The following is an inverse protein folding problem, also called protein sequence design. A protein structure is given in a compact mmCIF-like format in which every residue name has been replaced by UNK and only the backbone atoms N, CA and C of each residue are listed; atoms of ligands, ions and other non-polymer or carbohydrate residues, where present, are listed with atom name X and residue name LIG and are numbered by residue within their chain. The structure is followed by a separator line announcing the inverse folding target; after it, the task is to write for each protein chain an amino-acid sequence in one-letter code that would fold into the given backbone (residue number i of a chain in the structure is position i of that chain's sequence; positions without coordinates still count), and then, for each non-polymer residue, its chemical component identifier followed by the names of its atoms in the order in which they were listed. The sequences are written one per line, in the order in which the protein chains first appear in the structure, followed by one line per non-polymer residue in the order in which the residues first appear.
data_IF_100682372125
#
_entry.id   IF_100682372125
#
_cell.length_a   1.000
_cell.length_b   1.000
_cell.length_c   1.000
_cell.angle_alpha   90.00
_cell.angle_beta   90.00
_cell.angle_gamma   90.00
#
_symmetry.space_group_name_H-M   'P 1'
#
loop_
_entity.id
_entity.type
_entity.pdbx_description
1 polymer ?
#
# COMPACT_ATOMS: atom_id res chain seq x y z
N UNK A 1 21.98 10.11 5.11
CA UNK A 1 20.15 9.36 4.91
C UNK A 1 20.56 7.93 5.85
N UNK A 2 19.76 8.31 7.16
CA UNK A 2 19.37 7.15 8.10
C UNK A 2 18.91 6.47 7.02
N UNK A 3 19.59 5.24 7.19
CA UNK A 3 19.00 3.82 6.72
C UNK A 3 17.48 3.39 7.26
N UNK A 4 16.20 3.55 6.42
CA UNK A 4 15.10 2.45 7.23
C UNK A 4 14.68 1.25 7.46
N UNK A 5 14.25 0.77 8.46
CA UNK A 5 14.87 -0.27 8.97
C UNK A 5 13.07 -1.20 8.13
N UNK A 6 12.10 -0.46 8.45
CA UNK A 6 11.15 -1.07 7.53
C UNK A 6 10.71 -0.62 6.08
N UNK A 7 10.11 -1.35 5.21
CA UNK A 7 9.82 -1.41 3.97
C UNK A 7 8.76 -0.80 3.29
N UNK A 8 8.70 -0.16 2.41
CA UNK A 8 7.90 0.36 1.93
C UNK A 8 6.86 -0.73 0.79
N UNK A 9 5.92 -1.26 0.37
CA UNK A 9 5.01 -1.54 -0.32
C UNK A 9 3.66 -0.44 -0.88
N UNK A 10 3.93 -1.00 -2.31
CA UNK A 10 2.55 -0.12 -3.13
C UNK A 10 2.00 -1.78 -3.83
N UNK A 11 0.82 -2.00 -3.23
CA UNK A 11 0.09 -2.74 -3.78
C UNK A 11 -1.47 -1.87 -4.16
N UNK A 12 -1.51 -2.62 -5.62
CA UNK A 12 -2.54 -2.08 -6.32
C UNK A 12 -3.20 -3.51 -6.81
N UNK A 13 -4.07 -3.14 -7.29
CA UNK A 13 -5.22 -4.08 -8.49
C UNK A 13 -6.38 -3.54 -9.02
N UNK A 14 -7.55 -4.38 -9.56
CA UNK A 14 -8.42 -3.85 -9.95
C UNK A 14 -9.64 -3.81 -9.20
N UNK A 15 -10.81 -2.99 -9.00
CA UNK A 15 -11.78 -3.51 -7.93
C UNK A 15 -12.19 -4.57 -8.05
N UNK A 16 -12.39 -5.68 -6.40
CA UNK A 16 -12.76 -7.13 -6.59
C UNK A 16 -11.81 -7.88 -6.76
N UNK A 17 -10.49 -7.55 -6.71
CA UNK A 17 -9.39 -8.75 -6.87
C UNK A 17 -9.02 -9.33 -5.56
N UNK A 18 -9.70 -8.74 -4.55
CA UNK A 18 -9.31 -9.13 -3.08
C UNK A 18 -8.22 -8.54 -2.32
N UNK A 19 -7.83 -7.20 -2.57
CA UNK A 19 -6.56 -6.60 -2.08
C UNK A 19 -6.81 -6.24 -0.52
N UNK A 20 -7.69 -5.49 -0.39
CA UNK A 20 -7.83 -5.31 1.16
C UNK A 20 -7.87 -6.52 2.30
N UNK A 21 -8.74 -7.65 1.77
CA UNK A 21 -8.64 -9.03 2.61
C UNK A 21 -7.05 -9.91 2.47
N UNK A 22 -6.62 -9.46 0.95
CA UNK A 22 -5.32 -9.80 1.45
C UNK A 22 -4.34 -9.17 2.32
N UNK A 23 -4.46 -7.73 2.48
CA UNK A 23 -3.11 -7.07 3.22
C UNK A 23 -4.15 -6.95 4.51
N UNK A 24 -5.49 -7.20 4.52
CA UNK A 24 -5.90 -7.74 6.41
C UNK A 24 -5.48 -8.40 6.69
N UNK A 25 -5.74 -9.77 5.91
CA UNK A 25 -4.94 -10.98 6.69
C UNK A 25 -3.74 -10.95 6.87
N UNK A 26 -2.74 -10.29 6.20
CA UNK A 26 -1.01 -10.28 6.02
C UNK A 26 -1.12 -9.82 7.61
N UNK A 27 -1.83 -8.69 7.91
CA UNK A 27 -1.94 -7.90 9.14
C UNK A 27 -2.32 -8.21 10.26
N UNK A 28 -2.94 -9.27 10.26
CA UNK A 28 -3.43 -10.30 11.48
C UNK A 28 -2.27 -11.06 11.45
N UNK A 29 -1.63 -11.48 10.60
CA UNK A 29 -0.28 -12.06 11.05
C UNK A 29 1.25 -11.95 11.67
N UNK A 30 1.02 -10.62 11.46
CA UNK A 30 2.39 -9.55 11.56
C UNK A 30 2.07 -8.28 12.77
N UNK A 31 2.30 -8.50 13.32
CA UNK A 31 2.13 -7.05 14.53
C UNK A 31 3.07 -5.83 14.20
N UNK A 32 4.48 -6.04 13.12
CA UNK A 32 5.39 -4.87 12.80
C UNK A 32 4.97 -4.77 11.33
N UNK A 33 3.45 -4.87 10.76
CA UNK A 33 3.27 -4.69 9.52
C UNK A 33 2.22 -3.70 9.40
N UNK A 34 1.72 -2.70 8.89
CA UNK A 34 0.76 -1.35 8.65
C UNK A 34 0.40 -1.37 7.69
N UNK A 35 -0.97 -0.44 7.46
CA UNK A 35 -1.36 -0.03 6.07
C UNK A 35 -1.20 1.48 6.25
N UNK A 36 -0.66 2.20 5.74
CA UNK A 36 -1.17 3.60 5.53
C UNK A 36 -2.08 4.49 5.77
N UNK A 37 -2.17 5.26 6.77
CA UNK A 37 -3.50 6.16 7.06
C UNK A 37 -3.76 7.23 6.27
N UNK A 38 -4.52 7.41 5.20
CA UNK A 38 -4.39 8.10 4.55
C UNK A 38 -5.57 9.54 4.57
N UNK A 39 -5.03 10.80 4.39
CA UNK A 39 -5.75 12.08 4.88
C UNK A 39 -6.18 12.24 3.96
N UNK A 40 -7.72 12.76 4.35
CA UNK A 40 -9.16 13.19 3.66
C UNK A 40 -9.64 14.33 4.29
N UNK A 41 -10.41 15.00 2.56
CA UNK A 41 -11.63 16.13 3.19
C UNK A 41 -12.49 15.45 3.42
N UNK A 42 -13.01 14.50 3.35
CA UNK A 42 -14.31 13.92 3.32
C UNK A 42 -14.72 13.08 4.88
N UNK A 43 -16.04 13.75 5.27
CA UNK A 43 -16.50 13.83 6.25
C UNK A 43 -16.72 11.63 6.17
N UNK A 44 -16.27 11.90 7.91
CA UNK A 44 -16.31 10.26 8.01
C UNK A 44 -17.30 9.91 7.73
N UNK A 45 -17.90 8.28 7.50
CA UNK A 45 -19.00 7.31 7.33
C UNK A 45 -19.37 7.16 8.89
N UNK A 46 -20.60 6.41 9.03
CA UNK A 46 -20.82 5.84 10.00
C UNK A 46 -20.23 4.23 10.47
N UNK A 47 -19.20 4.54 11.54
CA UNK A 47 -18.71 3.23 11.78
C UNK A 47 -16.78 3.48 11.54
N UNK A 48 -16.51 4.91 10.84
CA UNK A 48 -15.49 4.90 10.58
C UNK A 48 -14.66 5.99 11.73
N UNK A 49 -13.32 5.71 12.12
CA UNK A 49 -12.76 6.48 12.72
C UNK A 49 -11.35 6.98 11.81
N UNK A 50 -11.09 7.98 13.13
CA UNK A 50 -10.04 8.89 12.60
C UNK A 50 -9.02 9.01 13.34
N UNK A 51 -7.93 8.65 12.15
CA UNK A 51 -6.47 8.25 12.59
C UNK A 51 -6.07 6.37 12.32
N UNK A 52 -7.66 5.62 12.15
CA UNK A 52 -7.62 4.38 11.71
C UNK A 52 -8.31 4.26 10.32
N UNK A 53 -9.25 4.91 9.72
CA UNK A 53 -9.61 4.63 8.43
C UNK A 53 -9.26 5.96 7.64
N UNK A 54 -9.25 6.98 8.28
CA UNK A 54 -8.15 8.46 7.68
C UNK A 54 -8.06 9.14 8.66
N UNK A 55 -7.15 9.70 8.39
CA UNK A 55 -6.91 11.32 9.12
C UNK A 55 -8.18 11.86 8.42
N UNK A 56 -9.01 12.54 9.08
CA UNK A 56 -10.67 13.48 8.46
C UNK A 56 -9.63 14.53 9.04
N UNK A 57 -9.92 15.80 7.83
CA UNK A 57 -9.21 16.82 8.09
C UNK A 57 -9.74 18.37 6.97
N UNK A 58 -10.18 19.30 7.65
CA UNK A 58 -10.41 20.33 6.56
C UNK A 58 -10.06 20.81 5.71
N UNK A 59 -10.68 21.33 4.68
CA UNK A 59 -10.15 21.50 2.81
C UNK A 59 -8.75 22.26 3.42
N UNK A 60 -8.87 23.20 4.37
CA UNK A 60 -7.95 24.20 4.46
C UNK A 60 -6.59 23.45 4.92
N UNK A 61 -6.65 22.84 6.35
CA UNK A 61 -5.35 21.84 6.48
C UNK A 61 -5.09 21.08 5.65
N UNK A 62 -5.75 20.66 4.50
CA UNK A 62 -5.27 19.88 3.32
C UNK A 62 -4.48 20.43 2.72
N UNK A 63 -4.98 21.46 2.58
CA UNK A 63 -4.08 22.66 1.47
C UNK A 63 -2.70 23.11 2.02
N UNK A 64 -2.91 23.36 3.08
CA UNK A 64 -1.58 23.88 3.92
C UNK A 64 -0.76 22.74 4.38
N UNK A 65 -0.93 21.44 3.94
CA UNK A 65 -0.61 19.98 3.84
C UNK A 65 0.20 20.21 2.94
N UNK A 66 -0.54 20.65 1.31
CA UNK A 66 0.17 20.63 0.45
C UNK A 66 1.33 21.20 -0.13
N UNK A 67 1.32 22.25 0.64
CA UNK A 67 1.93 23.89 0.52
C UNK A 67 3.20 23.18 1.30
N UNK A 68 3.08 22.55 2.11
CA UNK A 68 4.42 22.40 2.89
C UNK A 68 5.16 21.10 2.37
N UNK A 69 4.68 20.40 1.19
CA UNK A 69 4.87 19.33 0.83
C UNK A 69 5.09 17.76 0.98
N UNK A 70 3.90 17.87 2.42
CA UNK A 70 3.92 17.31 3.05
C UNK A 70 3.57 15.43 2.41
N UNK A 71 2.59 15.58 1.16
CA UNK A 71 1.97 13.92 0.58
C UNK A 71 2.94 13.80 -0.33
N UNK A 72 3.66 12.26 -0.61
CA UNK A 72 3.67 11.46 -1.50
C UNK A 72 3.15 11.89 -2.78
N UNK A 73 1.97 11.16 -2.79
CA UNK A 73 0.76 11.99 -3.45
C UNK A 73 -0.68 12.44 -3.03
N UNK A 74 -1.35 13.32 -3.87
CA UNK A 74 -2.53 13.35 -3.52
C UNK A 74 -3.62 13.93 -4.53
N UNK A 75 -4.71 13.44 -4.81
CA UNK A 75 -5.68 13.91 -5.53
C UNK A 75 -7.36 14.27 -5.24
N UNK A 76 -7.88 14.52 -5.92
CA UNK A 76 -8.98 15.22 -5.33
C UNK A 76 -10.34 14.33 -6.33
N UNK A 77 -10.81 13.57 -5.51
CA UNK A 77 -11.69 12.64 -6.34
C UNK A 77 -13.10 12.86 -5.73
N UNK A 78 -14.52 13.57 -6.65
CA UNK A 78 -15.40 13.65 -6.15
C UNK A 78 -15.52 15.02 -5.14
N UNK A 79 -15.00 15.93 -5.35
CA UNK A 79 -14.89 16.82 -4.70
C UNK A 79 -14.28 17.06 -3.31
N UNK A 80 -13.57 16.03 -2.80
CA UNK A 80 -12.81 15.26 -1.66
C UNK A 80 -11.42 15.57 -1.73
N UNK A 81 -10.54 15.69 -1.23
CA UNK A 81 -9.09 15.63 -1.47
C UNK A 81 -8.83 14.06 -0.56
N UNK A 82 -7.72 13.37 -0.94
CA UNK A 82 -7.01 12.33 -0.28
C UNK A 82 -5.39 12.67 -0.33
N UNK A 83 -4.38 11.97 0.30
CA UNK A 83 -3.25 12.05 0.61
C UNK A 83 -2.71 11.19 1.31
N UNK A 84 -1.50 10.66 0.78
CA UNK A 84 -0.63 9.48 1.93
C UNK A 84 0.70 10.82 1.95
N UNK A 85 0.98 11.40 3.72
CA UNK A 85 1.66 12.00 4.10
C UNK A 85 2.78 10.90 4.64
N UNK A 86 4.30 12.17 3.78
CA UNK A 86 5.32 11.50 3.55
C UNK A 86 6.25 11.33 5.26
N UNK A 87 5.65 12.30 6.01
CA UNK A 87 6.53 12.30 7.57
C UNK A 87 5.92 10.69 8.08
N UNK A 88 4.44 10.81 8.23
CA UNK A 88 3.84 9.71 8.94
C UNK A 88 4.43 8.00 8.38
N UNK A 89 4.52 7.86 7.13
CA UNK A 89 5.28 6.69 6.45
C UNK A 89 6.38 6.84 6.94
N UNK A 90 7.41 7.44 6.92
CA UNK A 90 9.10 7.64 6.96
C UNK A 90 9.15 7.23 8.69
N UNK A 91 7.99 8.22 9.21
CA UNK A 91 8.19 7.17 10.64
C UNK A 91 7.85 6.12 11.22
N UNK A 92 6.89 5.74 10.61
CA UNK A 92 6.77 4.02 10.53
C UNK A 92 8.19 2.97 9.95
N UNK A 93 8.60 3.50 9.24
CA UNK A 93 9.82 3.16 8.38
C UNK A 93 11.08 2.88 9.48
N UNK A 94 10.93 4.39 9.82
CA UNK A 94 12.23 4.24 10.88
C UNK A 94 11.79 3.47 12.50
N UNK A 95 10.78 3.34 13.00
CA UNK A 95 10.19 2.06 13.53
C UNK A 95 10.49 0.61 13.28
N UNK A 96 11.07 0.69 11.94
CA UNK A 96 10.97 -1.03 11.80
C UNK A 96 9.54 -1.55 11.00
N UNK A 97 8.81 -0.83 10.87
CA UNK A 97 7.24 -1.54 10.57
C UNK A 97 7.13 -1.48 8.97
N UNK A 98 6.89 -2.32 7.98
CA UNK A 98 6.81 -2.30 6.95
C UNK A 98 5.35 -1.78 6.86
N UNK A 99 5.37 -0.75 6.01
CA UNK A 99 4.55 0.27 5.19
C UNK A 99 3.57 -0.23 3.99
N UNK A 100 2.26 -0.70 3.88
CA UNK A 100 1.71 -0.68 2.82
C UNK A 100 0.50 0.80 2.54
N UNK A 101 0.92 0.41 1.27
CA UNK A 101 0.21 1.53 0.51
C UNK A 101 -0.84 0.75 -0.10
N UNK A 102 -2.06 1.49 -0.23
CA UNK A 102 -3.48 0.44 -0.77
C UNK A 102 -3.92 2.01 -1.59
N UNK A 103 -2.97 1.73 -2.99
CA UNK A 103 -3.32 3.31 -4.16
C UNK A 103 -3.33 2.52 -5.58
N UNK A 104 -3.40 3.37 -6.42
CA UNK A 104 -4.04 2.94 -7.72
C UNK A 104 -2.61 3.14 -8.63
N UNK A 105 -2.21 2.80 -9.81
CA UNK A 105 -1.38 2.44 -10.90
C UNK A 105 -0.79 4.61 -10.98
N UNK A 106 -1.29 5.13 -10.97
CA UNK A 106 -1.40 6.27 -10.73
C UNK A 106 -0.41 7.18 -9.66
N UNK A 107 -1.14 6.83 -8.58
CA UNK A 107 -0.34 6.58 -7.18
C UNK A 107 1.01 6.14 -7.21
N UNK A 108 1.02 4.74 -7.62
CA UNK A 108 2.09 4.34 -6.84
C UNK A 108 3.34 4.93 -8.77
N UNK A 109 2.70 5.11 -9.42
CA UNK A 109 3.40 5.86 -10.58
C UNK A 109 4.71 7.39 -9.58
N UNK A 110 3.88 7.73 -8.72
CA UNK A 110 3.74 9.05 -7.94
C UNK A 110 5.25 8.33 -6.95
N UNK A 111 4.94 7.70 -5.89
CA UNK A 111 5.43 6.70 -5.12
C UNK A 111 6.63 6.51 -5.68
N UNK A 112 6.55 6.11 -6.92
CA UNK A 112 8.51 5.22 -7.08
C UNK A 112 9.34 6.21 -7.67
N UNK A 113 8.69 7.21 -8.21
CA UNK A 113 9.33 8.46 -8.48
C UNK A 113 10.12 8.95 -7.09
N UNK A 114 9.32 9.09 -5.93
CA UNK A 114 10.12 10.00 -5.06
C UNK A 114 10.54 9.07 -3.66
N UNK A 115 10.08 7.33 -3.86
CA UNK A 115 10.63 6.33 -2.82
C UNK A 115 11.49 5.22 -3.69
N UNK A 116 12.26 5.23 -4.80
CA UNK A 116 12.50 3.99 -5.68
C UNK A 116 12.84 2.44 -5.20
N UNK A 117 13.05 2.81 -3.93
CA UNK A 117 13.19 1.17 -3.05
C UNK A 117 11.93 0.90 -2.98
N UNK A 118 10.81 1.35 -3.24
CA UNK A 118 9.47 0.70 -2.59
C UNK A 118 8.75 0.31 -3.61
N UNK A 119 8.38 -1.62 -2.84
CA UNK A 119 8.57 -2.86 -3.59
C UNK A 119 6.58 -2.82 -3.80
N UNK A 120 6.64 -2.33 -5.89
CA UNK A 120 5.16 -2.60 -5.99
C UNK A 120 4.99 -4.09 -6.47
N UNK A 121 3.44 -4.61 -5.87
CA UNK A 121 2.98 -5.78 -5.73
C UNK A 121 1.36 -5.43 -7.06
N UNK A 122 1.07 -5.98 -7.81
CA UNK A 122 0.45 -6.12 -8.55
C UNK A 122 -0.54 -7.28 -8.00
N UNK A 123 -2.10 -7.29 -7.35
CA UNK A 123 -2.57 -8.39 -7.63
C UNK A 123 -3.96 -8.32 -8.66
N UNK A 124 -3.75 -9.39 -9.19
CA UNK A 124 -5.07 -9.76 -10.43
C UNK A 124 -5.76 -11.18 -9.82
N UNK A 125 -7.01 -10.95 -10.48
CA UNK A 125 -8.11 -11.71 -10.61
C UNK A 125 -7.78 -12.92 -11.19
N UNK A 126 -8.21 -14.19 -11.19
CA UNK A 126 -7.82 -15.47 -11.99
C UNK A 126 -8.46 -15.45 -13.58
N UNK A 127 -9.62 -14.59 -13.55
CA UNK A 127 -10.20 -14.55 -14.48
C UNK A 127 -11.36 -13.31 -14.85
N UNK A 128 -11.36 -12.66 -16.28
CA UNK A 128 -12.81 -11.43 -15.98
C UNK A 128 -14.09 -12.25 -15.45
N UNK A 129 -14.35 -12.85 -15.79
CA UNK A 129 -15.47 -13.39 -15.30
C UNK A 129 -15.51 -13.94 -14.11
N UNK A 130 -14.55 -14.20 -13.27
CA UNK A 130 -14.13 -14.72 -11.62
C UNK A 130 -14.66 -13.22 -11.26
N UNK A 131 -13.66 -12.06 -11.80
CA UNK A 131 -13.74 -10.45 -11.40
C UNK A 131 -15.34 -9.93 -11.42
N UNK A 132 -15.90 -10.48 -12.64
CA UNK A 132 -17.65 -10.06 -12.77
C UNK A 132 -18.62 -10.83 -11.52
N UNK A 133 -18.06 -12.34 -11.28
CA UNK A 133 -18.96 -12.88 -10.37
C UNK A 133 -18.60 -12.44 -8.82
N UNK A 134 -17.65 -11.69 -8.93
CA UNK A 134 -16.97 -11.39 -7.12
C UNK A 134 -17.38 -9.49 -7.21
N UNK A 135 -17.75 -8.99 -8.49
CA UNK A 135 -18.10 -7.59 -8.26
C UNK A 135 -19.97 -7.73 -8.30
N UNK A 136 -20.44 -8.69 -9.11
CA UNK A 136 -22.13 -9.07 -8.45
C UNK A 136 -22.19 -9.48 -6.85
N UNK A 137 -21.24 -10.34 -6.70
CA UNK A 137 -22.11 -10.98 -5.73
C UNK A 137 -22.15 -10.45 -4.23
N UNK A 138 -21.13 -8.82 -4.29
CA UNK A 138 -21.21 -7.60 -3.40
C UNK A 138 -22.73 -7.27 -3.29
N UNK A 139 -22.89 -7.06 -4.20
CA UNK A 139 -24.93 -6.96 -4.36
C UNK A 139 -24.94 -5.38 -4.02
N UNK A 140 -24.27 -4.35 -4.02
CA UNK A 140 -24.21 -2.97 -4.00
C UNK A 140 -24.44 -2.23 -5.01
N UNK A 141 -24.25 -3.16 -6.57
CA UNK A 141 -24.26 -2.23 -7.67
C UNK A 141 -25.19 -2.73 -8.82
N UNK A 142 -26.15 -1.60 -9.35
CA UNK A 142 -26.62 -2.19 -10.67
C UNK A 142 -25.40 -2.31 -11.88
N UNK A 143 -26.43 -2.94 -12.91
CA UNK A 143 -25.55 -3.82 -13.96
C UNK A 143 -25.14 -2.67 -14.27
N UNK A 144 -25.12 -1.31 -14.56
CA UNK A 144 -24.68 -0.56 -15.34
C UNK A 144 -23.08 -0.10 -14.36
N UNK A 145 -23.31 0.15 -13.20
CA UNK A 145 -22.44 0.36 -12.59
C UNK A 145 -21.02 -1.03 -12.47
N UNK A 146 -21.94 -2.05 -12.42
CA UNK A 146 -20.74 -3.27 -12.44
C UNK A 146 -20.00 -3.35 -14.45
N UNK A 147 -20.94 -2.50 -15.34
CA UNK A 147 -20.18 -2.63 -16.58
C UNK A 147 -18.82 -1.68 -16.73
N UNK A 148 -19.62 -0.32 -15.98
CA UNK A 148 -18.11 0.65 -15.73
C UNK A 148 -16.99 0.00 -14.78
N UNK A 149 -17.34 -0.72 -13.86
CA UNK A 149 -16.09 -1.61 -13.26
C UNK A 149 -15.05 -2.30 -13.62
N UNK A 150 -16.29 -3.26 -14.72
CA UNK A 150 -15.38 -3.96 -15.66
C UNK A 150 -14.58 -3.10 -16.19
N UNK A 151 -15.16 -2.41 -17.13
CA UNK A 151 -14.09 -1.33 -18.29
C UNK A 151 -13.06 -0.85 -17.32
N UNK A 152 -13.13 0.06 -16.15
CA UNK A 152 -12.33 0.47 -15.19
C UNK A 152 -10.75 -0.52 -14.92
N UNK A 153 -11.67 -1.58 -14.63
CA UNK A 153 -11.02 -2.89 -14.33
C UNK A 153 -9.83 -3.58 -15.16
N UNK A 154 -10.19 -3.31 -17.01
CA UNK A 154 -9.30 -3.77 -17.46
C UNK A 154 -8.20 -2.59 -18.21
N UNK A 155 -8.58 -1.25 -17.86
CA UNK A 155 -7.61 -0.25 -17.81
C UNK A 155 -6.82 -0.25 -16.36
N UNK A 156 -6.82 -0.66 -15.77
CA UNK A 156 -5.95 -0.79 -14.44
C UNK A 156 -5.13 -2.00 -14.13
N UNK A 157 -5.59 -3.34 -14.99
CA UNK A 157 -4.48 -4.46 -15.07
C UNK A 157 -3.54 -3.83 -16.01
N UNK A 158 -4.14 -3.09 -17.06
CA UNK A 158 -2.49 -2.97 -18.09
C UNK A 158 -1.45 -2.24 -17.82
N UNK A 159 -1.73 -1.90 -16.45
CA UNK A 159 -0.49 -1.46 -15.71
C UNK A 159 -0.05 -2.43 -14.93
N UNK A 160 0.12 -3.72 -14.54
CA UNK A 160 0.15 -4.88 -13.97
C UNK A 160 1.58 -5.13 -14.26
N UNK A 161 2.44 -4.86 -15.28
CA UNK A 161 3.90 -4.73 -15.70
C UNK A 161 4.62 -3.64 -15.06
N UNK A 162 4.45 -2.93 -14.69
CA UNK A 162 4.65 -1.74 -14.34
C UNK A 162 5.39 -2.01 -12.29
N UNK A 163 4.72 -3.38 -12.00
CA UNK A 163 5.17 -3.96 -10.63
C UNK A 163 6.42 -4.78 -10.67
N UNK A 164 6.83 -4.94 -9.60
CA UNK A 164 7.86 -5.52 -9.17
C UNK A 164 7.54 -7.16 -9.24
N UNK A 165 5.99 -7.11 -8.57
CA UNK A 165 5.56 -8.66 -8.19
C UNK A 165 4.50 -8.42 -8.89
N UNK A 166 3.86 -10.02 -9.44
CA UNK A 166 2.57 -10.18 -9.64
C UNK A 166 2.00 -11.48 -8.73
N UNK A 167 0.57 -11.11 -8.20
CA UNK A 167 0.00 -12.39 -7.29
C UNK A 167 -1.33 -12.56 -8.05
N UNK A 168 -1.44 -13.35 -8.69
CA UNK A 168 -3.04 -14.32 -8.95
C UNK A 168 -3.56 -14.63 -7.64
N UNK A 169 -4.91 -14.20 -7.23
CA UNK A 169 -5.48 -14.56 -6.29
C UNK A 169 -6.77 -15.67 -7.18
N UNK A 170 -6.46 -16.69 -7.20
CA UNK A 170 -7.53 -17.61 -8.01
C UNK A 170 -7.99 -18.46 -6.13
N UNK A 171 -6.69 -18.88 -5.84
CA UNK A 171 -7.13 -19.27 -4.60
C UNK A 171 -6.54 -18.42 -3.35
N UNK A 172 -7.61 -18.16 -2.09
CA UNK A 172 -7.20 -16.80 -1.09
C UNK A 172 -5.78 -17.41 -0.34
N UNK A 173 -5.65 -18.25 0.24
CA UNK A 173 -4.46 -19.21 0.92
C UNK A 173 -3.00 -18.73 0.75
N UNK A 174 -3.46 -19.16 -1.30
CA UNK A 174 -1.88 -19.18 -1.38
C UNK A 174 -1.68 -17.80 -2.13
N UNK A 175 -2.70 -16.75 -2.28
CA UNK A 175 -2.62 -15.70 -2.76
C UNK A 175 -1.28 -15.01 -1.53
N UNK A 176 -2.07 -15.20 -0.29
CA UNK A 176 -1.71 -14.46 0.95
C UNK A 176 -0.04 -15.51 1.38
N UNK A 177 -0.05 -16.45 1.21
CA UNK A 177 1.22 -17.16 1.34
C UNK A 177 2.13 -16.40 0.37
N UNK A 178 2.08 -16.24 -1.36
CA UNK A 178 3.03 -16.09 -2.19
C UNK A 178 2.94 -13.89 -1.46
N UNK A 179 1.95 -13.07 -0.85
CA UNK A 179 2.06 -11.73 -0.39
C UNK A 179 3.31 -11.92 0.81
N UNK A 180 2.71 -12.55 1.93
CA UNK A 180 3.60 -13.15 3.06
C UNK A 180 4.63 -13.34 2.35
N UNK A 181 5.36 -14.28 1.56
CA UNK A 181 6.63 -14.80 1.02
C UNK A 181 7.30 -13.36 0.75
N UNK A 182 6.97 -12.75 -0.56
CA UNK A 182 7.62 -11.92 -0.66
C UNK A 182 8.33 -10.55 0.28
N UNK A 183 7.12 -9.93 1.05
CA UNK A 183 7.49 -9.13 2.17
C UNK A 183 8.20 -9.20 3.45
N UNK A 184 8.41 -10.71 3.65
CA UNK A 184 9.39 -11.57 4.48
C UNK A 184 10.73 -11.22 3.35
N UNK A 185 11.18 -11.71 2.30
CA UNK A 185 11.94 -11.91 1.40
C UNK A 185 12.45 -10.24 1.29
N UNK A 186 11.64 -9.41 1.46
CA UNK A 186 12.05 -7.83 1.47
C UNK A 186 12.66 -7.88 3.08
N UNK A 187 12.24 -7.94 3.95
CA UNK A 187 12.93 -8.30 5.55
C UNK A 187 14.15 -8.82 5.36
N UNK A 188 14.48 -9.54 5.16
CA UNK A 188 15.80 -10.19 4.95
C UNK A 188 16.74 -9.83 3.94
N UNK A 189 16.04 -8.97 3.13
CA UNK A 189 17.20 -7.83 2.03
C UNK A 189 18.33 -7.27 2.85
N UNK A 190 19.56 -6.89 3.02
CA UNK A 190 20.75 -6.57 3.22
C UNK A 190 20.31 -5.35 4.06
N UNK A 191 20.23 -4.43 3.24
CA UNK A 191 19.65 -2.78 3.54
C UNK A 191 18.81 -2.87 5.01
N UNK A 192 17.51 -3.59 4.66
CA UNK A 192 16.86 -3.52 5.56
C UNK A 192 17.23 -4.46 6.98
N UNK A 193 18.00 -5.71 7.05
CA UNK A 193 18.62 -5.60 7.89
C UNK A 193 19.69 -5.84 8.56
N UNK A 194 20.79 -4.63 7.80
CA UNK A 194 21.98 -3.85 8.24
C UNK A 194 21.09 -2.28 8.95
N UNK A 195 20.08 -1.92 8.39
CA UNK A 195 19.46 -0.91 9.54
C UNK A 195 18.84 -1.30 10.61
N UNK A 196 18.39 -2.92 10.55
CA UNK A 196 17.88 -3.39 12.12
C UNK A 196 18.91 -3.52 12.92
N UNK A 197 19.97 -4.53 12.64
CA UNK A 197 21.18 -5.08 12.77
C UNK A 197 22.07 -4.07 12.97
N UNK A 198 22.20 -2.45 13.26
CA UNK A 198 23.30 -1.82 12.87
C UNK A 198 24.47 -1.88 13.87
N UNK A 199 23.91 -2.06 15.60
CA UNK A 199 24.88 -2.37 16.49
C UNK A 199 25.61 -3.40 16.26
N UNK A 200 24.46 -4.57 16.04
CA UNK A 200 25.27 -5.54 15.80
C UNK A 200 26.43 -5.64 15.23
N UNK A 201 26.38 -5.27 13.89
CA UNK A 201 27.17 -5.28 12.74
C UNK A 201 28.68 -4.46 13.37
N UNK A 202 28.01 -3.34 13.76
CA UNK A 202 29.14 -2.19 13.90
C UNK A 202 30.11 -3.10 15.07
N UNK A 203 29.17 -4.15 16.01
CA UNK A 203 30.21 -4.52 16.73
C UNK A 203 31.62 -5.85 15.83
N UNK A 204 30.50 -6.57 15.06
CA UNK A 204 31.02 -7.48 14.56
C UNK A 204 32.35 -6.93 13.60
N UNK A 205 31.66 -6.19 12.50
CA UNK A 205 32.65 -5.44 11.61
C UNK A 205 33.43 -4.81 12.25
N UNK A 206 33.70 -4.05 13.02
CA UNK A 206 35.19 -3.60 14.03
C UNK A 206 36.31 -4.16 13.31
N UNK A 207 37.32 -3.28 13.19
CA UNK A 207 38.78 -3.96 12.95
C UNK A 207 39.32 -4.15 14.74
N UNK A 208 39.45 -5.33 14.71
CA UNK A 208 40.58 -5.55 16.25
C UNK A 208 41.30 -4.37 15.91
N UNK A 209 41.75 -3.28 16.51
CA UNK A 209 42.67 -2.45 16.95
C UNK A 209 44.42 -3.66 17.41
N UNK A 210 44.75 -4.15 16.67
CA UNK A 210 46.21 -4.63 16.54
C UNK A 210 47.22 -3.88 17.32
#
# INVERSE_FOLDING_TARGET
MQELAGNLFIISAPSGAGKSSLIQALLQRHQDMQVSVSHTTRAPRPGEQDGVHYHFVSVDTFKALIEKDEFFEWAEVFGNYYGTSKSAIRELLRQGIDVFLDIDWQGARQIKVLEPSAKGIFILPPSLTELEQRLNKRGQDSSDVIAKRMAQAHSEMSHANEYEYLIINDNFDNALLELERIVLAQRNGYFSQAARQQVLLSQLLAKRAN
#
